data_IF_011324413519
#
_entry.id   IF_011324413519
#
_cell.length_a   1.000
_cell.length_b   1.000
_cell.length_c   1.000
_cell.angle_alpha   90.00
_cell.angle_beta   90.00
_cell.angle_gamma   90.00
#
_symmetry.space_group_name_H-M   'P 1'
#
loop_
_entity.id
_entity.type
_entity.pdbx_description
1 polymer ?
#
# COMPACT_ATOMS: atom_id res chain seq x y z
N UNK A 1 -10.54 4.72 -23.28
CA UNK A 1 -10.46 5.09 -21.16
C UNK A 1 -9.33 4.07 -21.00
N UNK A 2 -8.51 4.67 -20.40
CA UNK A 2 -6.96 3.96 -19.61
C UNK A 2 -7.47 2.92 -18.64
N UNK A 3 -6.85 1.70 -19.11
CA UNK A 3 -6.45 0.70 -18.40
C UNK A 3 -6.46 0.83 -16.83
N UNK A 4 -7.23 0.49 -15.75
CA UNK A 4 -7.43 0.56 -14.64
C UNK A 4 -6.59 -0.33 -14.17
N UNK A 5 -4.99 -0.39 -13.63
CA UNK A 5 -4.38 -1.19 -12.53
C UNK A 5 -5.06 -1.46 -11.62
N UNK A 6 -5.43 -2.92 -10.83
CA UNK A 6 -5.63 -3.48 -10.17
C UNK A 6 -4.43 -2.75 -8.65
N UNK A 7 -3.36 -2.70 -9.14
CA UNK A 7 -2.43 -2.39 -7.80
C UNK A 7 -2.41 -1.20 -6.92
N UNK A 8 -2.68 -0.49 -7.81
CA UNK A 8 -2.94 1.10 -7.18
C UNK A 8 -4.64 1.33 -6.54
N UNK A 9 -5.14 0.86 -6.77
CA UNK A 9 -6.67 0.75 -5.58
C UNK A 9 -6.43 0.02 -4.15
N UNK A 10 -5.98 -0.93 -4.59
CA UNK A 10 -5.70 -1.86 -3.37
C UNK A 10 -4.78 -1.13 -2.11
N UNK A 11 -3.56 -0.47 -2.67
CA UNK A 11 -2.89 0.42 -1.56
C UNK A 11 -3.18 1.13 -0.87
N UNK A 12 -4.01 2.08 -1.73
CA UNK A 12 -4.69 3.47 -1.34
C UNK A 12 -5.93 3.25 -0.50
N UNK A 13 -6.15 2.04 -0.94
CA UNK A 13 -7.33 1.45 0.07
C UNK A 13 -7.28 1.20 1.58
N UNK A 14 -5.82 0.35 1.27
CA UNK A 14 -5.63 -0.39 2.64
C UNK A 14 -5.07 0.76 3.49
N UNK A 15 -4.24 1.19 3.37
CA UNK A 15 -3.76 2.12 4.18
C UNK A 15 -4.56 3.41 5.58
N UNK A 16 -5.66 3.66 4.41
CA UNK A 16 -7.12 4.23 5.45
C UNK A 16 -7.70 3.16 6.21
N UNK A 17 -7.84 1.98 5.24
CA UNK A 17 -8.71 0.58 5.80
C UNK A 17 -8.29 0.40 7.37
N UNK A 18 -6.87 0.15 7.12
CA UNK A 18 -5.93 -0.46 8.40
C UNK A 18 -5.99 0.35 9.78
N UNK A 19 -5.51 1.75 8.92
CA UNK A 19 -5.85 3.10 9.95
C UNK A 19 -6.99 3.24 10.90
N UNK A 20 -7.92 2.68 10.40
CA UNK A 20 -9.35 2.81 11.24
C UNK A 20 -9.75 1.87 12.12
N UNK A 21 -9.01 0.64 11.98
CA UNK A 21 -9.04 -0.69 12.14
C UNK A 21 -8.38 -0.90 13.19
N UNK A 22 -7.50 0.35 13.67
CA UNK A 22 -6.46 0.11 14.95
C UNK A 22 -7.23 0.96 15.90
N UNK A 23 -7.21 0.35 17.12
CA UNK A 23 -7.87 1.06 18.70
C UNK A 23 -6.77 2.35 18.45
N UNK A 24 -7.38 3.83 18.51
CA UNK A 24 -6.16 4.91 18.79
C UNK A 24 -5.68 5.34 17.44
N UNK A 25 -6.87 5.93 16.31
CA UNK A 25 -6.66 6.41 14.98
C UNK A 25 -5.26 6.80 14.94
N UNK A 26 -4.63 6.04 14.20
CA UNK A 26 -3.23 6.84 13.81
C UNK A 26 -2.86 7.29 12.44
N UNK A 27 -3.06 9.06 12.25
CA UNK A 27 -3.06 9.06 10.79
C UNK A 27 -1.69 8.75 9.56
N UNK A 28 -0.88 7.73 10.41
CA UNK A 28 0.27 7.33 9.57
C UNK A 28 0.47 5.65 10.10
N UNK A 29 1.04 5.02 9.26
CA UNK A 29 1.87 3.99 9.76
C UNK A 29 3.52 4.10 9.81
N UNK A 30 4.14 3.35 10.62
CA UNK A 30 5.81 3.59 11.13
C UNK A 30 6.61 2.35 9.52
N UNK A 31 5.58 1.48 9.35
CA UNK A 31 5.62 0.38 8.73
C UNK A 31 4.47 -0.57 7.54
N UNK A 32 4.65 -0.56 6.82
CA UNK A 32 3.99 -1.49 5.80
C UNK A 32 4.52 -2.61 4.96
N UNK A 33 4.27 -3.34 4.87
CA UNK A 33 4.76 -4.88 4.25
C UNK A 33 3.74 -5.74 3.38
N UNK A 34 4.13 -5.88 2.20
CA UNK A 34 3.80 -7.13 1.40
C UNK A 34 3.74 -8.02 1.84
N UNK A 35 3.15 -8.96 2.16
CA UNK A 35 3.12 -10.52 2.53
C UNK A 35 3.25 -11.39 1.71
N UNK A 36 2.08 -11.04 0.98
CA UNK A 36 1.57 -11.98 -0.55
C UNK A 36 1.61 -11.38 -1.46
N UNK A 37 3.02 -10.97 -2.33
CA UNK A 37 3.05 -10.77 -3.80
C UNK A 37 1.95 -10.96 -4.33
N UNK A 38 1.17 -10.65 -5.35
CA UNK A 38 0.21 -10.60 -6.41
C UNK A 38 0.74 -10.99 -7.54
N UNK A 39 0.19 -12.26 -7.79
CA UNK A 39 0.40 -12.84 -9.49
C UNK A 39 0.86 -12.35 -10.26
N UNK A 40 1.73 -11.84 -11.00
CA UNK A 40 2.38 -11.53 -12.12
C UNK A 40 3.37 -9.51 -11.72
N UNK A 41 4.45 -9.52 -12.99
CA UNK A 41 5.37 -9.04 -12.90
C UNK A 41 4.74 -7.33 -12.64
N UNK A 42 4.11 -7.22 -13.80
CA UNK A 42 3.42 -5.59 -13.40
C UNK A 42 2.89 -5.38 -12.43
N UNK A 43 1.51 -6.39 -11.72
CA UNK A 43 0.93 -5.57 -10.65
C UNK A 43 1.80 -5.76 -9.49
N UNK A 44 2.40 -6.75 -9.51
CA UNK A 44 3.75 -6.24 -8.02
C UNK A 44 4.78 -4.94 -7.78
N UNK A 45 5.02 -4.63 -9.51
CA UNK A 45 5.43 -3.30 -9.61
C UNK A 45 4.30 -2.12 -9.30
N UNK A 46 3.09 -2.27 -9.69
CA UNK A 46 2.00 -1.28 -9.29
C UNK A 46 1.90 -1.22 -7.88
N UNK A 47 1.86 -2.22 -7.38
CA UNK A 47 1.23 -2.76 -5.59
C UNK A 47 3.20 -1.84 -5.17
N UNK A 48 4.30 -2.12 -5.63
CA UNK A 48 4.90 -1.02 -4.72
C UNK A 48 5.33 0.20 -4.74
N UNK A 49 4.69 0.90 -6.17
CA UNK A 49 4.85 1.98 -6.63
C UNK A 49 3.30 2.75 -5.88
N UNK A 50 2.54 2.09 -5.67
CA UNK A 50 1.46 2.76 -4.59
C UNK A 50 1.94 2.91 -3.25
N UNK A 51 2.76 1.91 -3.00
CA UNK A 51 3.45 2.18 -1.81
C UNK A 51 4.20 3.22 -1.08
N UNK A 52 4.94 2.91 -2.73
CA UNK A 52 6.19 4.41 -2.30
C UNK A 52 5.42 5.64 -2.60
N UNK A 53 4.54 5.76 -3.44
CA UNK A 53 3.70 7.27 -3.64
C UNK A 53 2.53 7.64 -2.10
N UNK A 54 2.15 6.39 -1.80
CA UNK A 54 1.56 6.58 -0.30
C UNK A 54 2.70 7.09 0.70
N UNK A 55 4.12 6.72 1.13
CA UNK A 55 5.47 7.14 2.07
C UNK A 55 5.58 8.36 1.52
N UNK A 56 5.55 9.08 0.18
CA UNK A 56 5.83 10.50 -0.21
C UNK A 56 4.42 11.01 0.38
N UNK A 57 3.78 10.39 0.55
CA UNK A 57 2.12 11.19 1.15
C UNK A 57 2.11 11.07 2.55
N UNK A 58 3.19 10.61 3.46
CA UNK A 58 3.45 10.93 4.61
C UNK A 58 2.48 10.16 4.69
N UNK A 59 1.94 9.13 4.74
CA UNK A 59 1.04 7.76 5.19
C UNK A 59 1.75 6.94 5.32
N UNK A 60 2.86 6.34 5.29
CA UNK A 60 3.61 5.60 5.74
C UNK A 60 5.22 5.92 5.62
N UNK A 61 5.98 5.83 6.84
CA UNK A 61 7.26 5.97 7.10
C UNK A 61 8.10 5.03 6.20
N UNK A 62 8.27 3.30 6.62
CA UNK A 62 8.48 2.37 6.08
C UNK A 62 8.02 1.30 4.96
N UNK A 63 8.51 0.94 3.55
CA UNK A 63 7.68 0.36 2.71
C UNK A 63 8.74 -1.21 2.87
N UNK A 64 7.94 -1.94 2.72
CA UNK A 64 9.15 -3.16 2.64
C UNK A 64 8.34 -4.36 1.73
N UNK A 65 8.88 -5.68 1.81
CA UNK A 65 8.07 -7.28 1.55
C UNK A 65 8.81 -8.09 2.60
N UNK A 66 7.91 -8.64 2.66
CA UNK A 66 7.98 -9.98 4.17
C UNK A 66 7.35 -11.31 3.65
N UNK A 67 8.26 -12.39 3.20
CA UNK A 67 6.64 -13.61 2.74
C UNK A 67 7.11 -14.41 4.51
#
# INVERSE_FOLDING_TARGET
MKAMGFGMHYCLFAVPGVSQQIDGFTDYLDLYLIHSPPTGTQVRLETYRALLDAKKQGKIRSVGVSN
#
